data_IF_095139655603
#
_entry.id   IF_095139655603
#
_cell.length_a   1.000
_cell.length_b   1.000
_cell.length_c   1.000
_cell.angle_alpha   90.00
_cell.angle_beta   90.00
_cell.angle_gamma   90.00
#
_symmetry.space_group_name_H-M   'P 1'
#
loop_
_entity.id
_entity.type
_entity.pdbx_description
1 polymer ?
#
# COMPACT_ATOMS: atom_id res chain seq x y z
N UNK A 1 5.37 22.90 -34.18
CA UNK A 1 4.99 22.32 -32.73
C UNK A 1 6.07 22.33 -32.17
N UNK A 2 6.35 23.19 -30.98
CA UNK A 2 7.28 22.56 -30.16
C UNK A 2 7.32 21.69 -29.02
N UNK A 3 7.96 20.20 -29.42
CA UNK A 3 8.34 19.30 -28.47
C UNK A 3 8.23 19.98 -27.07
N UNK A 4 7.63 19.97 -26.46
CA UNK A 4 7.94 19.92 -24.61
C UNK A 4 8.36 18.79 -24.45
N UNK A 5 9.60 19.19 -23.98
CA UNK A 5 11.08 18.57 -23.41
C UNK A 5 10.17 17.83 -21.82
N UNK A 6 10.47 16.21 -21.00
CA UNK A 6 10.51 15.73 -20.17
C UNK A 6 10.40 17.04 -19.54
N UNK A 7 11.27 17.69 -18.98
CA UNK A 7 11.52 18.35 -17.99
C UNK A 7 9.99 19.70 -17.99
N UNK A 8 9.94 20.23 -18.94
CA UNK A 8 8.16 20.31 -19.24
C UNK A 8 7.11 20.16 -19.07
N UNK A 9 6.98 19.08 -17.92
CA UNK A 9 5.82 18.32 -18.51
C UNK A 9 5.42 18.96 -16.79
N UNK A 10 4.36 18.79 -16.60
CA UNK A 10 3.57 18.77 -15.07
C UNK A 10 3.76 17.40 -14.36
N UNK A 11 3.38 17.19 -13.07
CA UNK A 11 3.75 16.34 -12.42
C UNK A 11 2.92 15.06 -12.81
N UNK A 12 1.54 15.35 -12.95
CA UNK A 12 1.08 14.50 -13.20
C UNK A 12 0.87 13.66 -14.92
N UNK A 13 1.42 14.81 -15.48
CA UNK A 13 1.57 14.00 -17.17
C UNK A 13 3.24 13.71 -17.46
N UNK A 14 4.22 13.91 -16.15
CA UNK A 14 5.37 12.89 -16.17
C UNK A 14 5.11 11.88 -15.91
N UNK A 15 4.18 11.59 -14.81
CA UNK A 15 3.65 10.36 -13.95
C UNK A 15 2.99 9.34 -14.67
N UNK A 16 2.26 10.02 -15.63
CA UNK A 16 1.47 9.43 -16.61
C UNK A 16 2.47 8.64 -17.46
N UNK A 17 3.26 9.23 -18.28
CA UNK A 17 4.34 8.94 -19.15
C UNK A 17 5.43 7.36 -18.47
N UNK A 18 5.95 7.86 -17.13
CA UNK A 18 7.15 7.51 -16.88
C UNK A 18 6.55 6.67 -15.89
N UNK A 19 5.25 6.45 -15.26
CA UNK A 19 4.87 5.06 -14.46
C UNK A 19 5.21 3.62 -14.10
N UNK A 20 5.14 3.16 -15.67
CA UNK A 20 5.62 1.88 -15.99
C UNK A 20 7.23 1.88 -16.47
N UNK A 21 8.10 3.13 -16.61
CA UNK A 21 9.28 2.84 -15.94
C UNK A 21 10.16 2.88 -14.93
N UNK A 22 9.23 3.48 -14.08
CA UNK A 22 9.41 3.72 -12.61
C UNK A 22 8.88 2.21 -11.47
N UNK A 23 7.99 1.70 -11.59
CA UNK A 23 7.51 0.52 -11.47
C UNK A 23 8.58 -0.71 -11.94
N UNK A 24 9.56 -0.50 -13.24
CA UNK A 24 10.36 -1.57 -13.54
C UNK A 24 11.69 -1.46 -12.39
N UNK A 25 11.98 0.02 -12.50
CA UNK A 25 13.06 0.63 -12.03
C UNK A 25 13.11 -0.25 -10.31
N UNK A 26 11.49 0.24 -9.54
CA UNK A 26 11.84 0.36 -8.30
C UNK A 26 11.08 -1.72 -7.89
N UNK A 27 11.30 -2.38 -9.10
CA UNK A 27 11.16 -3.86 -8.80
C UNK A 27 9.73 -4.06 -7.94
N UNK A 28 8.52 -3.11 -8.58
CA UNK A 28 7.24 -3.21 -7.96
C UNK A 28 6.73 -4.43 -8.43
N UNK A 29 6.00 -5.52 -7.73
CA UNK A 29 6.06 -7.16 -7.71
C UNK A 29 4.80 -6.93 -8.90
N UNK A 30 5.08 -7.32 -10.30
CA UNK A 30 3.84 -7.54 -11.43
C UNK A 30 3.65 -8.67 -11.41
N UNK A 31 2.66 -9.38 -11.39
CA UNK A 31 2.56 -10.95 -12.16
C UNK A 31 3.72 -11.84 -13.02
N UNK A 32 3.87 -12.51 -13.18
CA UNK A 32 4.82 -13.63 -14.23
C UNK A 32 4.10 -13.64 -15.02
N UNK A 33 4.05 -12.78 -16.72
CA UNK A 33 3.38 -13.15 -17.75
C UNK A 33 2.60 -11.70 -17.79
N UNK A 34 2.47 -11.20 -16.99
CA UNK A 34 1.34 -9.97 -17.28
C UNK A 34 2.61 -8.55 -17.98
N UNK A 35 1.75 -8.39 -19.28
CA UNK A 35 2.61 -6.76 -19.84
C UNK A 35 2.32 -6.07 -18.36
N UNK A 36 3.19 -4.85 -18.08
CA UNK A 36 3.50 -3.92 -17.18
C UNK A 36 1.89 -3.23 -17.49
N UNK A 37 1.07 -2.85 -16.40
CA UNK A 37 -0.33 -2.11 -16.65
C UNK A 37 -0.81 -1.76 -15.36
N UNK A 38 -1.52 -0.46 -15.66
CA UNK A 38 -1.64 0.11 -14.14
C UNK A 38 -3.05 -0.93 -13.16
N UNK A 39 -3.59 -1.55 -14.34
CA UNK A 39 -4.75 -2.47 -13.56
C UNK A 39 -4.02 -3.78 -13.06
N UNK A 40 -3.04 -4.35 -13.61
CA UNK A 40 -2.26 -5.37 -12.80
C UNK A 40 -1.33 -4.97 -11.47
N UNK A 41 -1.20 -3.77 -11.03
CA UNK A 41 -0.04 -3.23 -10.16
C UNK A 41 -1.06 -2.19 -8.70
N UNK A 42 -1.49 -2.95 -7.95
CA UNK A 42 -2.44 -2.28 -6.50
C UNK A 42 -1.27 -1.22 -6.62
N UNK A 43 -0.25 -1.03 -5.93
CA UNK A 43 0.78 -0.07 -6.06
C UNK A 43 0.72 0.92 -7.13
N UNK A 44 0.95 0.96 -8.00
CA UNK A 44 0.58 1.81 -9.55
C UNK A 44 -0.74 2.23 -9.46
N UNK A 45 -1.77 1.68 -9.15
CA UNK A 45 -3.40 2.45 -8.95
C UNK A 45 -3.22 3.49 -7.13
N UNK A 46 -3.14 3.11 -6.87
CA UNK A 46 -2.70 3.81 -5.71
C UNK A 46 -1.61 4.75 -5.55
N UNK A 47 -0.51 4.82 -6.59
CA UNK A 47 0.41 5.93 -6.35
C UNK A 47 -0.31 7.37 -7.78
N UNK A 48 -0.70 6.59 -8.39
CA UNK A 48 -1.70 7.03 -9.69
C UNK A 48 -2.55 8.25 -9.26
N UNK A 49 -3.56 7.55 -7.91
CA UNK A 49 -4.67 8.31 -7.24
C UNK A 49 -3.81 9.17 -6.66
N UNK A 50 -2.71 9.41 -5.89
CA UNK A 50 -2.00 10.39 -4.88
C UNK A 50 -1.64 11.59 -5.79
N UNK A 51 -0.78 11.12 -6.42
CA UNK A 51 -0.13 12.17 -7.38
C UNK A 51 -0.95 12.94 -7.92
N UNK A 52 -2.12 12.35 -9.02
CA UNK A 52 -2.41 13.58 -9.30
C UNK A 52 -3.44 14.43 -8.44
N UNK A 53 -3.63 13.67 -7.19
CA UNK A 53 -4.12 14.92 -6.00
C UNK A 53 -3.36 15.66 -5.50
N UNK A 54 -2.23 15.78 -5.60
CA UNK A 54 -1.36 16.20 -5.38
C UNK A 54 -0.93 17.35 -6.72
N UNK A 55 -0.67 17.00 -7.58
CA UNK A 55 -0.76 17.77 -8.68
C UNK A 55 -1.96 19.09 -9.36
N UNK A 56 -2.77 18.47 -8.83
CA UNK A 56 -4.13 19.24 -8.55
C UNK A 56 -3.58 20.64 -8.10
N UNK A 57 -2.67 20.28 -6.92
CA UNK A 57 -2.18 21.61 -6.60
C UNK A 57 -1.28 22.22 -6.45
N UNK A 58 -0.22 21.96 -8.14
CA UNK A 58 1.16 22.20 -8.70
C UNK A 58 0.75 22.62 -9.88
N UNK A 59 0.40 23.59 -10.72
CA UNK A 59 0.45 24.26 -11.85
C UNK A 59 2.13 24.76 -12.19
N UNK A 60 2.67 23.72 -12.20
CA UNK A 60 4.29 24.16 -12.67
C UNK A 60 5.02 22.63 -13.42
N UNK A 61 5.59 23.47 -14.09
CA UNK A 61 6.70 21.85 -14.64
C UNK A 61 7.35 21.04 -13.23
N UNK A 62 7.81 20.16 -13.72
CA UNK A 62 8.59 19.07 -12.68
C UNK A 62 10.04 19.58 -12.33
N UNK A 63 10.41 20.19 -13.13
CA UNK A 63 12.01 20.87 -13.51
C UNK A 63 11.57 21.74 -12.28
N UNK A 64 10.25 22.92 -12.25
CA UNK A 64 10.76 23.54 -11.49
C UNK A 64 10.01 23.33 -9.74
N UNK A 65 9.51 22.71 -9.49
CA UNK A 65 9.11 21.77 -7.95
C UNK A 65 10.09 22.15 -7.51
N UNK A 66 9.54 22.97 -6.05
CA UNK A 66 10.53 22.97 -5.13
C UNK A 66 9.99 22.03 -3.56
N UNK A 67 10.88 21.60 -3.29
CA UNK A 67 10.26 21.52 -1.45
C UNK A 67 9.47 21.78 -1.14
N UNK A 68 8.89 23.62 -1.08
CA UNK A 68 8.05 24.10 -0.40
C UNK A 68 7.13 23.75 -1.22
N UNK A 69 6.76 23.50 -2.63
CA UNK A 69 5.63 23.58 -3.37
C UNK A 69 5.06 22.27 -2.92
N UNK A 70 6.14 21.09 -3.22
CA UNK A 70 5.41 19.91 -2.47
C UNK A 70 5.04 19.51 -0.80
N UNK A 71 5.32 20.74 0.23
CA UNK A 71 5.08 20.52 1.27
C UNK A 71 3.35 21.05 1.09
N UNK A 72 3.82 22.34 0.79
CA UNK A 72 2.14 22.92 0.38
C UNK A 72 1.08 21.81 -0.36
N UNK A 73 1.39 21.53 -1.00
CA UNK A 73 0.32 20.58 -1.99
C UNK A 73 -0.15 19.36 -1.05
N UNK A 74 1.02 18.35 -0.78
CA UNK A 74 0.97 17.57 0.33
C UNK A 74 -0.18 17.62 1.50
N UNK A 75 0.34 18.47 1.78
CA UNK A 75 -0.75 19.50 3.24
C UNK A 75 -2.17 20.07 3.08
N UNK A 76 -2.29 20.41 1.62
CA UNK A 76 -3.39 21.12 1.03
C UNK A 76 -4.19 19.40 1.04
N UNK A 77 -3.88 18.49 0.15
CA UNK A 77 -4.23 17.01 0.10
C UNK A 77 -4.51 16.68 0.90
N UNK A 78 -3.80 16.30 2.28
CA UNK A 78 -4.06 15.65 3.36
C UNK A 78 -5.51 16.26 4.10
N UNK A 79 -5.78 17.63 4.09
CA UNK A 79 -6.73 18.24 5.03
C UNK A 79 -7.46 18.19 4.22
N UNK A 80 -7.98 18.28 2.95
CA UNK A 80 -9.02 18.09 1.98
C UNK A 80 -9.56 16.40 2.04
N UNK A 81 -8.69 15.43 2.37
CA UNK A 81 -8.80 14.30 2.45
C UNK A 81 -8.71 13.40 3.59
N UNK A 82 -8.59 14.57 4.97
CA UNK A 82 -8.56 14.20 5.97
C UNK A 82 -7.42 12.76 6.18
N UNK A 83 -6.68 13.15 5.60
CA UNK A 83 -5.62 11.66 5.46
C UNK A 83 -4.56 11.56 7.02
N UNK A 84 -4.67 9.88 7.35
CA UNK A 84 -4.07 9.77 8.49
C UNK A 84 -2.61 10.06 8.00
N UNK A 85 -1.49 9.84 8.99
CA UNK A 85 0.23 9.54 9.02
C UNK A 85 0.60 9.14 8.16
N UNK A 86 0.25 7.20 8.59
CA UNK A 86 0.21 6.09 7.08
C UNK A 86 0.30 6.47 5.80
N UNK A 87 -0.67 7.31 5.51
CA UNK A 87 -1.50 7.79 4.13
C UNK A 87 -0.52 8.56 3.68
N UNK A 88 0.13 9.59 4.37
CA UNK A 88 0.97 11.31 4.10
C UNK A 88 2.26 10.13 4.04
N UNK A 89 2.49 9.53 4.70
CA UNK A 89 3.93 8.79 4.50
C UNK A 89 3.84 8.13 3.26
N UNK A 90 2.93 7.51 2.65
CA UNK A 90 2.77 6.71 1.63
C UNK A 90 2.47 7.53 0.07
N UNK A 91 1.86 8.86 0.34
CA UNK A 91 2.17 9.80 -0.89
C UNK A 91 3.63 10.66 -0.83
N UNK A 92 4.20 11.22 0.32
CA UNK A 92 5.50 11.27 0.36
C UNK A 92 6.57 10.30 -0.48
N UNK A 93 6.21 9.14 -0.14
CA UNK A 93 7.33 8.01 -1.01
C UNK A 93 6.64 7.59 -2.39
N UNK A 94 5.59 7.89 -3.30
CA UNK A 94 5.20 7.78 -4.40
C UNK A 94 5.85 9.10 -4.90
N UNK A 95 6.03 10.44 -4.25
CA UNK A 95 6.95 11.42 -4.97
C UNK A 95 7.92 11.34 -5.22
N UNK A 96 8.80 10.47 -3.89
CA UNK A 96 9.95 10.39 -3.66
C UNK A 96 10.72 9.58 -4.96
N UNK A 97 9.73 8.15 -5.43
CA UNK A 97 10.28 7.92 -6.41
C UNK A 97 10.14 8.40 -7.91
N UNK A 98 9.17 9.06 -7.85
CA UNK A 98 8.83 9.86 -9.39
C UNK A 98 10.19 10.91 -9.49
N UNK A 99 10.92 11.51 -8.37
CA UNK A 99 11.39 12.52 -8.43
C UNK A 99 12.90 12.15 -8.56
N UNK A 100 13.29 10.99 -7.95
CA UNK A 100 14.23 10.02 -8.01
C UNK A 100 14.98 9.49 -9.09
N UNK A 101 13.32 8.99 -9.93
CA UNK A 101 13.53 8.67 -11.43
C UNK A 101 14.18 9.61 -12.40
N UNK A 102 12.92 11.42 -12.04
CA UNK A 102 13.30 12.34 -12.85
C UNK A 102 15.11 12.41 -12.90
N UNK A 103 15.29 12.40 -12.06
CA UNK A 103 16.75 12.76 -11.36
C UNK A 103 17.70 11.72 -11.56
N UNK A 104 17.07 10.66 -11.92
CA UNK A 104 18.42 9.41 -12.86
C UNK A 104 17.96 10.10 -14.69
N UNK A 105 16.94 10.83 -14.95
CA UNK A 105 16.95 10.69 -16.27
C UNK A 105 17.54 11.90 -16.63
N UNK A 106 17.57 13.21 -15.73
CA UNK A 106 17.91 14.17 -15.75
C UNK A 106 17.25 15.30 -16.17
N UNK A 107 16.05 15.01 -15.54
CA UNK A 107 14.68 15.35 -15.80
C UNK A 107 14.17 16.67 -14.94
N UNK A 108 14.76 16.54 -13.50
CA UNK A 108 14.73 17.75 -12.15
C UNK A 108 15.36 16.98 -11.47
N UNK A 109 15.40 17.42 -10.12
CA UNK A 109 16.84 17.63 -9.22
C UNK A 109 15.97 16.64 -8.11
N UNK A 110 17.04 15.76 -7.62
CA UNK A 110 15.90 14.92 -6.27
C UNK A 110 15.76 15.71 -4.98
N UNK A 111 14.38 16.43 -5.38
CA UNK A 111 14.31 17.21 -3.94
C UNK A 111 13.81 16.15 -2.90
N UNK A 112 13.99 15.04 -3.26
CA UNK A 112 13.12 14.49 -1.93
C UNK A 112 13.82 13.09 -1.39
N UNK A 113 15.60 13.32 -1.60
CA UNK A 113 16.48 12.11 -1.28
C UNK A 113 16.75 12.08 -0.09
N UNK A 114 16.57 10.85 0.43
CA UNK A 114 17.32 10.68 1.71
C UNK A 114 18.71 11.12 2.16
N UNK A 115 19.09 11.99 3.21
CA UNK A 115 20.66 11.93 3.11
C UNK A 115 21.16 10.88 3.83
N UNK A 116 22.00 10.54 2.53
CA UNK A 116 22.92 9.39 3.13
C UNK A 116 23.80 9.09 4.45
N UNK A 117 24.23 10.22 4.86
CA UNK A 117 25.29 10.51 6.48
C UNK A 117 24.28 10.45 7.24
N UNK A 118 23.76 9.43 7.69
CA UNK A 118 22.91 9.16 9.27
C UNK A 118 22.60 10.47 10.37
N UNK A 119 22.28 11.58 9.76
CA UNK A 119 22.05 12.87 10.12
C UNK A 119 20.45 13.14 10.08
N UNK A 120 19.81 12.11 11.32
CA UNK A 120 18.31 12.39 11.29
C UNK A 120 17.88 13.67 11.67
N UNK A 121 18.76 14.65 11.91
CA UNK A 121 17.91 15.68 11.57
C UNK A 121 17.37 17.00 10.39
N UNK A 122 18.16 16.49 9.67
CA UNK A 122 17.85 17.09 8.66
C UNK A 122 17.44 16.07 6.91
N UNK A 123 16.20 15.33 7.52
CA UNK A 123 15.46 14.53 6.59
C UNK A 123 14.42 15.37 6.35
N UNK A 124 14.43 16.07 5.22
CA UNK A 124 13.87 16.85 4.59
C UNK A 124 11.76 16.35 4.51
N UNK A 125 11.79 14.98 4.79
CA UNK A 125 10.73 13.93 4.72
C UNK A 125 10.48 14.24 6.24
N UNK A 126 11.10 14.67 6.90
CA UNK A 126 10.90 13.89 8.81
C UNK A 126 10.24 15.40 8.65
N UNK A 127 11.13 16.46 8.43
CA UNK A 127 10.72 17.99 8.62
C UNK A 127 8.89 18.34 8.39
N UNK A 128 9.22 17.80 6.91
CA UNK A 128 7.54 17.84 6.21
C UNK A 128 6.45 17.12 7.25
N UNK A 129 6.74 15.59 6.91
CA UNK A 129 5.51 15.30 8.18
C UNK A 129 5.89 15.98 9.76
N UNK A 130 6.28 16.50 10.24
CA UNK A 130 6.43 17.45 11.68
C UNK A 130 5.63 18.34 11.36
N UNK A 131 5.83 18.96 10.03
CA UNK A 131 4.92 20.46 9.40
C UNK A 131 3.47 20.16 9.34
N UNK A 132 3.39 18.80 8.23
CA UNK A 132 1.74 18.53 7.98
C UNK A 132 1.46 17.51 8.79
N UNK A 133 1.80 17.05 9.51
CA UNK A 133 0.83 16.11 10.59
C UNK A 133 0.97 17.07 12.27
N UNK A 134 1.51 17.87 12.72
CA UNK A 134 1.78 19.07 13.35
C UNK A 134 -0.17 19.55 14.08
N UNK A 135 -0.66 20.35 13.16
CA UNK A 135 -1.94 20.46 13.22
C UNK A 135 -2.78 19.27 13.41
N UNK A 136 -2.47 18.08 12.88
CA UNK A 136 -3.46 16.89 13.37
C UNK A 136 -2.97 16.02 14.81
N UNK A 137 -1.71 16.02 15.54
CA UNK A 137 -1.63 15.61 16.24
C UNK A 137 -2.24 16.61 17.39
N UNK A 138 -2.72 17.74 17.49
CA UNK A 138 -3.20 18.78 18.38
C UNK A 138 -4.64 17.66 18.54
N UNK A 139 -5.00 17.40 17.77
CA UNK A 139 -6.46 16.66 17.93
C UNK A 139 -6.76 15.10 18.02
N UNK A 140 -5.12 14.51 17.73
CA UNK A 140 -4.77 13.15 18.19
C UNK A 140 -5.14 12.42 19.42
N UNK A 141 -4.69 13.28 20.49
CA UNK A 141 -5.00 12.80 21.83
C UNK A 141 -6.38 12.09 22.08
N UNK A 142 -7.21 12.29 20.78
CA UNK A 142 -8.39 12.08 21.41
C UNK A 142 -8.86 10.77 20.69
N UNK A 143 -8.21 10.38 19.30
CA UNK A 143 -8.54 9.02 18.91
C UNK A 143 -7.17 7.81 19.26
N UNK A 144 -7.59 7.48 20.23
CA UNK A 144 -6.76 6.16 20.44
C UNK A 144 -7.09 5.18 19.04
N UNK A 145 -6.28 5.34 17.77
CA UNK A 145 -6.81 4.62 16.89
C UNK A 145 -5.63 3.85 16.35
N UNK A 146 -5.31 2.72 17.46
CA UNK A 146 -4.49 2.03 17.25
C UNK A 146 -5.53 0.57 17.38
N UNK A 147 -5.45 0.16 16.15
CA UNK A 147 -5.88 -1.07 15.91
C UNK A 147 -6.00 -1.90 17.21
N UNK A 148 -6.99 -1.88 18.11
CA UNK A 148 -6.11 -2.87 19.28
C UNK A 148 -6.66 -4.22 19.37
N UNK A 149 -6.06 -5.17 19.64
CA UNK A 149 -6.38 -6.83 19.48
C UNK A 149 -7.52 -6.90 20.38
N UNK A 150 -8.44 -8.30 19.59
CA UNK A 150 -9.45 -8.24 20.60
C UNK A 150 -8.84 -8.88 22.34
N UNK A 151 -9.84 -8.47 22.90
CA UNK A 151 -10.06 -9.39 23.61
C UNK A 151 -10.36 -10.75 24.00
N UNK A 152 -9.69 -11.34 24.68
CA UNK A 152 -10.42 -12.99 25.37
C UNK A 152 -11.85 -12.83 24.68
N UNK A 153 -12.75 -12.18 25.71
CA UNK A 153 -13.62 -12.30 25.28
C UNK A 153 -14.53 -11.80 24.41
N UNK A 154 -13.91 -11.08 23.42
CA UNK A 154 -14.46 -10.51 22.48
C UNK A 154 -14.32 -11.15 21.27
N UNK A 155 -13.27 -12.15 21.32
CA UNK A 155 -12.82 -13.28 20.43
C UNK A 155 -13.88 -14.31 20.69
N UNK A 156 -14.23 -14.30 21.79
CA UNK A 156 -15.19 -15.47 22.14
C UNK A 156 -16.27 -15.19 21.67
N UNK A 157 -16.87 -13.80 22.06
CA UNK A 157 -18.52 -13.68 21.49
C UNK A 157 -18.53 -13.43 19.96
N UNK A 158 -17.70 -13.01 19.43
CA UNK A 158 -17.05 -13.46 17.96
C UNK A 158 -17.37 -13.84 17.32
N UNK A 159 -16.63 -15.35 18.03
CA UNK A 159 -16.83 -16.21 16.89
C UNK A 159 -18.65 -17.37 17.18
N UNK A 160 -18.98 -17.24 18.56
CA UNK A 160 -19.80 -17.77 18.88
C UNK A 160 -21.13 -16.64 17.61
N UNK A 161 -20.94 -15.59 17.66
CA UNK A 161 -21.91 -14.66 16.47
C UNK A 161 -21.39 -15.07 15.14
N UNK A 162 -20.27 -15.48 14.65
CA UNK A 162 -19.96 -16.09 13.43
C UNK A 162 -20.29 -17.82 13.41
N UNK A 163 -20.18 -18.41 14.23
CA UNK A 163 -20.96 -19.48 13.91
C UNK A 163 -22.44 -19.61 14.06
N UNK A 164 -23.44 -19.07 14.85
CA UNK A 164 -24.89 -18.70 14.70
C UNK A 164 -25.27 -18.37 13.06
N UNK A 165 -24.39 -17.49 12.50
CA UNK A 165 -24.83 -16.65 11.33
C UNK A 165 -23.75 -17.59 10.09
N UNK A 166 -23.17 -18.47 9.98
CA UNK A 166 -22.87 -19.49 8.94
C UNK A 166 -23.22 -19.66 8.09
N UNK A 167 -24.11 -20.00 8.16
CA UNK A 167 -25.39 -20.73 7.45
C UNK A 167 -26.01 -19.64 6.80
N UNK A 168 -26.40 -18.75 7.06
CA UNK A 168 -27.02 -17.38 6.63
C UNK A 168 -26.09 -16.63 5.41
N UNK A 169 -24.70 -16.17 6.29
CA UNK A 169 -23.48 -15.77 5.04
C UNK A 169 -22.40 -16.50 5.46
N UNK A 170 -21.85 -17.09 4.13
CA UNK A 170 -20.24 -17.45 4.29
C UNK A 170 -19.22 -16.75 4.37
N UNK A 171 -19.40 -15.66 4.47
CA UNK A 171 -18.69 -14.19 4.97
C UNK A 171 -18.41 -14.68 6.69
N UNK A 172 -19.15 -15.15 7.27
CA UNK A 172 -18.86 -15.75 8.64
C UNK A 172 -17.84 -16.96 8.70
N UNK A 173 -17.65 -17.72 7.63
CA UNK A 173 -17.07 -19.26 7.71
C UNK A 173 -15.26 -18.17 7.39
N UNK A 174 -15.17 -17.34 6.57
CA UNK A 174 -14.12 -16.45 6.31
C UNK A 174 -13.56 -16.19 7.71
N UNK A 175 -14.37 -14.86 8.99
CA UNK A 175 -14.01 -14.45 9.88
C UNK A 175 -13.90 -15.53 11.23
N UNK A 176 -14.28 -17.13 10.89
CA UNK A 176 -14.09 -17.74 11.71
C UNK A 176 -12.77 -18.59 11.65
N UNK A 177 -12.28 -18.65 10.55
CA UNK A 177 -11.26 -19.24 10.03
C UNK A 177 -9.89 -18.36 9.82
N UNK A 178 -10.40 -16.86 9.99
CA UNK A 178 -9.22 -15.80 10.42
C UNK A 178 -9.08 -16.24 12.15
N UNK A 179 -10.21 -15.92 12.73
CA UNK A 179 -9.88 -16.31 14.18
C UNK A 179 -8.84 -16.93 14.55
N UNK A 180 -9.37 -18.37 14.29
CA UNK A 180 -8.27 -19.00 14.61
C UNK A 180 -6.67 -19.62 14.03
N UNK A 181 -6.75 -19.30 12.49
CA UNK A 181 -5.89 -19.38 12.05
C UNK A 181 -4.72 -18.25 11.74
N UNK A 182 -5.23 -17.14 12.04
CA UNK A 182 -4.77 -15.93 12.28
C UNK A 182 -4.47 -15.54 10.17
N UNK A 183 -5.31 -16.23 9.52
CA UNK A 183 -4.95 -16.22 7.99
C UNK A 183 -5.59 -14.88 7.57
N UNK A 184 -5.10 -14.14 6.68
CA UNK A 184 -5.55 -13.00 5.93
C UNK A 184 -6.60 -12.75 5.48
N UNK A 185 -7.41 -11.88 5.21
CA UNK A 185 -9.00 -11.79 4.11
C UNK A 185 -8.18 -12.71 2.80
N UNK A 186 -7.34 -12.15 1.95
CA UNK A 186 -7.34 -13.02 0.62
C UNK A 186 -6.83 -14.33 0.87
N UNK A 187 -6.19 -14.53 2.06
CA UNK A 187 -5.75 -16.48 1.78
C UNK A 187 -6.96 -16.95 2.35
N UNK A 188 -7.69 -16.28 3.07
CA UNK A 188 -8.82 -17.20 3.67
C UNK A 188 -10.04 -17.40 2.23
N UNK A 189 -10.27 -16.12 1.19
CA UNK A 189 -10.92 -16.36 0.12
C UNK A 189 -10.14 -17.20 -0.69
N UNK A 190 -8.97 -17.67 -0.69
CA UNK A 190 -8.31 -18.45 -1.81
C UNK A 190 -8.22 -19.55 -1.34
N UNK A 191 -9.31 -19.75 0.01
CA UNK A 191 -9.11 -21.33 0.10
C UNK A 191 -9.98 -22.27 -0.18
N UNK A 192 -9.35 -23.65 -0.65
CA UNK A 192 -10.29 -24.32 -1.25
C UNK A 192 -10.34 -25.69 -0.51
N UNK A 193 -11.40 -26.77 -0.72
CA UNK A 193 -10.91 -27.96 -0.22
C UNK A 193 -9.78 -28.52 -0.29
N UNK A 194 -9.35 -28.80 -1.84
CA UNK A 194 -8.30 -29.16 -1.82
C UNK A 194 -6.80 -29.05 -0.84
N UNK A 195 -6.99 -27.91 -0.14
CA UNK A 195 -5.92 -26.73 0.76
C UNK A 195 -6.16 -27.70 2.19
N UNK A 196 -7.16 -28.26 2.46
CA UNK A 196 -6.70 -29.35 3.60
C UNK A 196 -6.48 -30.49 3.41
N UNK A 197 -5.48 -31.05 4.32
CA UNK A 197 -4.54 -32.20 3.80
C UNK A 197 -4.72 -32.99 4.94
N UNK A 198 -4.39 -34.14 5.56
CA UNK A 198 -4.31 -35.31 6.32
C UNK A 198 -2.18 -34.97 6.61
N UNK A 199 -2.18 -35.22 7.92
CA UNK A 199 -0.18 -35.29 8.20
C UNK A 199 -0.42 -36.96 7.68
N UNK A 200 0.53 -37.38 6.48
CA UNK A 200 0.64 -38.21 6.66
C UNK A 200 1.31 -39.56 7.62
N UNK A 201 1.86 -39.21 8.17
CA UNK A 201 2.48 -40.24 9.34
C UNK A 201 1.46 -39.86 10.75
N UNK A 202 0.03 -39.20 11.01
CA UNK A 202 -0.66 -38.77 12.02
C UNK A 202 -2.07 -38.66 11.96
N UNK A 203 -2.53 -39.97 11.34
CA UNK A 203 -4.12 -39.85 10.99
C UNK A 203 -5.45 -39.32 11.66
N UNK A 204 -6.31 -38.91 11.68
CA UNK A 204 -6.73 -37.75 11.99
C UNK A 204 -6.76 -36.33 12.20
N UNK A 205 -5.17 -36.17 12.11
CA UNK A 205 -4.52 -34.59 12.37
C UNK A 205 -4.72 -33.97 10.80
N UNK A 206 -5.22 -33.21 10.81
CA UNK A 206 -5.38 -32.24 9.65
C UNK A 206 -4.03 -30.80 9.49
N UNK A 207 -4.02 -29.99 8.39
CA UNK A 207 -3.27 -29.29 8.34
C UNK A 207 -3.74 -28.31 6.63
N UNK A 208 -3.83 -26.91 7.32
CA UNK A 208 -4.26 -25.89 5.26
C UNK A 208 -3.11 -25.70 5.29
N UNK A 209 -2.70 -26.16 3.77
CA UNK A 209 -1.71 -25.47 3.10
C UNK A 209 -2.26 -24.07 2.40
N UNK A 210 -1.55 -23.32 2.21
CA UNK A 210 -1.10 -22.05 1.76
C UNK A 210 -0.29 -21.80 0.74
N UNK A 211 -1.01 -21.89 0.07
CA UNK A 211 -0.43 -21.54 -1.49
C UNK A 211 -0.26 -20.84 -2.25
N UNK A 212 -1.99 -20.36 -2.39
CA UNK A 212 -2.39 -19.48 -3.34
C UNK A 212 -3.32 -18.35 -3.10
N UNK A 213 -3.24 -17.45 -3.02
CA UNK A 213 -4.71 -16.66 -2.85
C UNK A 213 -5.39 -15.87 -4.04
N UNK A 214 -6.46 -15.43 -3.69
CA UNK A 214 -7.78 -14.96 -4.40
C UNK A 214 -7.57 -13.17 -4.27
N UNK A 215 -7.23 -12.72 -5.53
CA UNK A 215 -6.24 -11.23 -6.06
C UNK A 215 -8.08 -10.64 -5.75
N UNK A 216 -8.33 -9.29 -5.72
CA UNK A 216 -9.34 -8.60 -6.25
C UNK A 216 -10.31 -8.11 -7.24
N UNK A 217 -9.52 -8.97 -8.27
CA UNK A 217 -10.18 -9.92 -9.52
C UNK A 217 -10.73 -10.88 -9.44
N UNK A 218 -10.86 -11.63 -8.19
CA UNK A 218 -11.47 -13.17 -8.62
C UNK A 218 -10.31 -14.11 -9.16
N UNK A 219 -9.02 -13.76 -9.17
CA UNK A 219 -8.22 -14.49 -9.78
C UNK A 219 -7.37 -14.88 -9.04
N UNK A 220 -7.16 -16.63 -8.78
CA UNK A 220 -6.12 -17.14 -8.21
C UNK A 220 -4.35 -16.88 -8.77
N UNK A 221 -3.67 -16.30 -7.14
CA UNK A 221 -2.44 -16.07 -7.38
C UNK A 221 -1.56 -16.56 -6.74
N UNK A 222 -0.14 -17.28 -7.00
CA UNK A 222 0.55 -17.50 -6.29
C UNK A 222 1.83 -16.54 -5.61
N UNK A 223 1.18 -15.56 -6.11
CA UNK A 223 2.22 -14.11 -5.44
C UNK A 223 1.85 -13.65 -4.02
N UNK A 224 2.32 -14.35 -2.70
CA UNK A 224 2.33 -14.26 -1.67
C UNK A 224 3.05 -12.58 -1.40
N UNK A 225 2.55 -11.66 -0.47
CA UNK A 225 2.97 -10.38 -0.06
C UNK A 225 4.56 -10.74 0.65
N UNK A 226 4.38 -11.96 0.78
CA UNK A 226 5.92 -11.81 1.89
C UNK A 226 6.23 -13.60 1.18
N UNK A 227 7.91 -13.79 1.60
CA UNK A 227 8.02 -15.71 1.41
C UNK A 227 7.21 -16.64 2.34
N UNK A 228 7.03 -15.87 3.37
CA UNK A 228 6.91 -16.46 4.85
C UNK A 228 5.13 -16.91 4.96
N UNK A 229 4.55 -16.46 3.68
CA UNK A 229 3.00 -16.91 3.64
C UNK A 229 2.33 -17.68 2.97
N UNK A 230 3.65 -18.37 2.36
CA UNK A 230 3.49 -19.51 1.85
C UNK A 230 3.97 -20.82 3.08
N UNK A 231 2.81 -21.25 3.22
CA UNK A 231 2.87 -21.95 5.03
C UNK A 231 1.59 -22.94 5.42
N UNK A 232 1.83 -24.03 5.71
CA UNK A 232 0.96 -24.83 6.56
C UNK A 232 0.48 -24.52 7.77
N UNK A 233 -0.62 -24.59 8.21
CA UNK A 233 -0.88 -24.24 9.27
C UNK A 233 -1.72 -25.60 10.24
N UNK A 234 -1.74 -26.00 11.17
CA UNK A 234 -1.89 -26.96 11.50
C UNK A 234 -3.50 -27.24 13.04
#
# INVERSE_FOLDING_TARGET
MVFKTDEDMSLDKYWEKHCISIAKDRRWAIQKGDQYSFENCATLRQYDDYIKKVASYLDMSISEITPANILHAVSKVAKACQYQEATVKTIISALRNVFSYAATCGHAYNILSKNRAGDKSNNLTTLMMQRILAPAVANAELNDSCPRALTIGQQGRLALYAAEHVLEDGRFSGILISLYTGMRPAECRGLRWNDFRSFPDHPGRHYLKIDEILNDKLMYSKQVKTKNALRSIP
#
